data_IF_854613647273
#
_entry.id   IF_854613647273
#
_cell.length_a   1.000
_cell.length_b   1.000
_cell.length_c   1.000
_cell.angle_alpha   90.00
_cell.angle_beta   90.00
_cell.angle_gamma   90.00
#
_symmetry.space_group_name_H-M   'P 1'
#
loop_
_entity.id
_entity.type
_entity.pdbx_description
1 polymer ?
#
# COMPACT_ATOMS: atom_id res chain seq x y z
N UNK A 1 -3.10 -0.43 -2.93
CA UNK A 1 -2.50 -0.08 -4.02
C UNK A 1 -1.26 -1.02 -4.09
N UNK A 2 -0.38 -0.42 -4.86
CA UNK A 2 1.27 -1.15 -5.30
C UNK A 2 2.08 -0.95 -4.46
N UNK A 3 3.24 -0.96 -4.62
CA UNK A 3 4.87 -0.43 -3.95
C UNK A 3 5.17 0.48 -4.67
N UNK A 4 5.91 1.91 -3.78
CA UNK A 4 6.65 3.05 -4.52
C UNK A 4 7.36 2.12 -5.64
N UNK A 5 8.30 1.66 -6.02
CA UNK A 5 8.83 1.67 -7.54
C UNK A 5 8.46 0.91 -8.31
N UNK A 6 7.23 -0.15 -8.12
CA UNK A 6 6.40 -1.09 -8.57
C UNK A 6 5.52 0.33 -9.85
N UNK A 7 4.71 1.30 -8.57
CA UNK A 7 3.88 2.65 -9.12
C UNK A 7 4.90 3.27 -10.24
N UNK A 8 5.96 3.57 -9.76
CA UNK A 8 6.71 4.62 -10.60
C UNK A 8 7.39 4.23 -11.84
N UNK A 9 7.25 2.96 -11.63
CA UNK A 9 7.99 2.07 -13.11
C UNK A 9 6.98 1.90 -14.07
N UNK A 10 5.75 1.22 -13.35
CA UNK A 10 4.50 0.87 -14.26
C UNK A 10 4.20 2.71 -14.87
N UNK A 11 3.98 3.73 -14.16
CA UNK A 11 3.96 4.80 -14.79
C UNK A 11 4.70 5.05 -15.85
N UNK A 12 6.21 5.32 -15.63
CA UNK A 12 7.03 5.14 -16.84
C UNK A 12 7.27 4.69 -17.92
N UNK A 13 6.90 3.65 -17.76
CA UNK A 13 6.72 2.98 -19.27
C UNK A 13 5.16 3.29 -19.96
N UNK A 14 4.19 3.57 -19.60
CA UNK A 14 3.14 4.13 -20.00
C UNK A 14 3.46 5.56 -20.30
N UNK A 15 4.42 6.61 -20.03
CA UNK A 15 4.85 7.45 -20.31
C UNK A 15 5.49 7.47 -21.72
N UNK A 16 7.14 6.49 -21.24
CA UNK A 16 7.68 6.10 -22.52
C UNK A 16 7.27 5.81 -23.72
N UNK A 17 6.19 4.74 -23.51
CA UNK A 17 5.29 3.88 -24.65
C UNK A 17 4.57 5.43 -25.73
N UNK A 18 4.30 6.42 -24.67
CA UNK A 18 3.36 7.27 -25.57
C UNK A 18 4.19 8.87 -25.90
N UNK A 19 5.23 8.57 -25.83
CA UNK A 19 6.47 9.88 -26.23
C UNK A 19 7.29 8.97 -27.42
N UNK A 20 7.01 7.50 -27.42
CA UNK A 20 7.67 6.85 -28.80
C UNK A 20 6.96 7.18 -29.94
N UNK A 21 5.57 7.11 -29.53
CA UNK A 21 3.94 6.92 -30.29
C UNK A 21 4.19 8.39 -30.92
N UNK A 22 5.08 9.40 -29.87
CA UNK A 22 5.04 10.67 -30.96
C UNK A 22 6.01 10.86 -31.08
N UNK A 23 7.48 10.09 -31.67
CA UNK A 23 8.34 10.58 -32.34
C UNK A 23 9.03 10.88 -31.27
N UNK A 24 8.98 11.45 -29.94
CA UNK A 24 9.89 12.00 -29.30
C UNK A 24 11.04 10.68 -28.08
N UNK A 25 12.16 11.48 -28.11
CA UNK A 25 13.34 10.20 -27.12
C UNK A 25 12.95 10.66 -26.13
N UNK A 26 13.40 9.93 -24.99
CA UNK A 26 12.99 9.94 -23.65
C UNK A 26 14.66 9.28 -22.85
N UNK A 27 15.24 10.31 -22.35
CA UNK A 27 16.69 9.86 -21.60
C UNK A 27 16.50 9.29 -20.49
N UNK A 28 17.56 8.42 -19.97
CA UNK A 28 17.30 7.63 -18.73
C UNK A 28 17.30 8.70 -17.81
N UNK A 29 17.94 10.04 -17.52
CA UNK A 29 18.41 10.86 -16.74
C UNK A 29 16.60 11.50 -16.50
N UNK A 30 15.81 11.92 -17.34
CA UNK A 30 14.56 12.24 -17.43
C UNK A 30 13.33 11.33 -16.92
N UNK A 31 13.95 10.12 -17.12
CA UNK A 31 13.00 8.75 -16.50
C UNK A 31 13.21 9.03 -14.98
N UNK A 32 14.54 8.92 -14.69
CA UNK A 32 14.66 8.89 -13.09
C UNK A 32 13.88 10.12 -12.38
N UNK A 33 14.28 11.41 -13.04
CA UNK A 33 13.85 12.65 -12.70
C UNK A 33 12.21 12.36 -12.14
N UNK A 34 11.28 11.55 -13.24
CA UNK A 34 9.98 11.35 -13.63
C UNK A 34 9.68 10.23 -12.21
N UNK A 35 10.34 9.44 -11.99
CA UNK A 35 10.50 8.04 -10.85
C UNK A 35 10.03 9.05 -9.88
N UNK A 36 10.97 9.46 -9.61
CA UNK A 36 11.58 10.29 -8.41
C UNK A 36 10.44 10.85 -7.51
N UNK A 37 9.85 11.85 -7.75
CA UNK A 37 8.39 12.03 -6.88
C UNK A 37 7.62 10.86 -6.54
N UNK A 38 7.60 10.14 -7.65
CA UNK A 38 6.26 9.23 -7.39
C UNK A 38 6.86 7.95 -6.15
N UNK A 39 8.10 7.95 -5.94
CA UNK A 39 8.62 6.93 -5.03
C UNK A 39 8.59 7.94 -4.03
N UNK A 40 9.35 8.98 -4.07
CA UNK A 40 8.84 9.94 -2.70
C UNK A 40 7.49 9.78 -2.12
N UNK A 41 6.51 10.42 -2.72
CA UNK A 41 5.02 10.26 -2.46
C UNK A 41 4.82 9.16 -1.96
N UNK A 42 5.16 7.67 -2.72
CA UNK A 42 4.51 6.32 -1.56
C UNK A 42 5.14 6.26 -0.51
N UNK A 43 6.62 6.49 -0.53
CA UNK A 43 7.30 6.03 1.02
C UNK A 43 7.08 7.53 2.18
N UNK A 44 5.96 8.78 1.71
CA UNK A 44 5.74 9.76 2.43
C UNK A 44 4.36 9.10 3.10
N UNK A 45 3.56 8.18 1.90
CA UNK A 45 1.94 7.87 2.55
C UNK A 45 2.25 6.89 3.28
N UNK A 46 2.92 5.63 2.32
CA UNK A 46 3.08 4.63 2.55
C UNK A 46 3.56 4.49 4.41
N UNK A 47 4.33 5.45 4.97
CA UNK A 47 4.68 5.19 6.38
C UNK A 47 3.83 4.75 7.32
N UNK A 48 3.91 3.99 8.43
CA UNK A 48 3.24 3.71 9.29
C UNK A 48 2.43 4.68 10.07
N UNK A 49 3.30 5.86 10.41
CA UNK A 49 2.85 6.75 10.72
C UNK A 49 1.99 7.95 9.87
N UNK A 50 2.25 7.54 8.58
CA UNK A 50 0.77 8.38 7.45
C UNK A 50 -0.38 7.52 7.79
N UNK A 51 -0.48 6.31 7.94
CA UNK A 51 -1.61 5.03 7.74
C UNK A 51 -2.33 6.04 9.68
N UNK A 52 -1.36 5.66 10.80
CA UNK A 52 -2.08 5.44 11.88
C UNK A 52 -2.41 7.34 12.27
N UNK A 53 -1.62 8.48 11.53
CA UNK A 53 -2.15 9.43 11.59
C UNK A 53 -4.13 9.87 10.75
N UNK A 54 -4.36 8.64 10.18
CA UNK A 54 -5.53 8.46 9.39
C UNK A 54 -6.53 7.81 10.04
N UNK A 55 -6.14 6.85 11.14
CA UNK A 55 -7.00 5.90 11.46
C UNK A 55 -7.33 4.50 10.30
N UNK A 56 -6.17 4.71 9.28
CA UNK A 56 -6.42 3.32 8.65
C UNK A 56 -6.33 2.03 9.40
N UNK A 57 -5.85 2.16 10.35
CA UNK A 57 -5.19 1.50 11.54
C UNK A 57 -5.51 1.84 13.23
N UNK A 58 -5.53 0.76 13.83
CA UNK A 58 -6.06 1.11 15.13
C UNK A 58 -4.39 1.86 16.43
N UNK A 59 -3.18 1.89 15.61
CA UNK A 59 -2.14 2.12 16.27
C UNK A 59 -1.12 1.04 15.45
N UNK A 60 0.34 2.12 15.29
CA UNK A 60 1.21 1.50 15.73
C UNK A 60 1.93 0.73 16.42
N UNK A 61 2.46 -0.55 16.77
CA UNK A 61 2.90 -1.10 18.04
C UNK A 61 4.63 -1.71 18.07
N UNK A 62 5.07 -1.80 19.36
CA UNK A 62 5.92 -1.96 19.01
C UNK A 62 6.18 -3.99 18.49
N UNK A 63 7.02 -5.09 17.57
CA UNK A 63 7.02 -5.96 17.17
C UNK A 63 7.26 -6.67 18.29
N UNK A 64 7.54 -6.56 19.37
CA UNK A 64 7.61 -7.51 20.18
C UNK A 64 6.56 -7.71 21.15
N UNK A 65 5.74 -6.43 21.22
CA UNK A 65 4.26 -6.88 21.82
C UNK A 65 3.25 -7.34 20.80
N UNK A 66 3.39 -7.85 19.69
CA UNK A 66 2.52 -8.36 18.84
C UNK A 66 1.67 -8.93 19.66
N UNK A 67 2.18 -10.39 20.54
CA UNK A 67 1.23 -11.26 20.88
C UNK A 67 0.40 -11.40 22.20
N UNK A 68 1.14 -9.92 23.06
CA UNK A 68 0.25 -9.29 24.29
C UNK A 68 -1.07 -8.06 23.54
N UNK A 69 -0.73 -7.60 22.57
CA UNK A 69 -1.62 -6.84 21.83
C UNK A 69 -2.64 -8.01 21.32
N UNK A 70 -2.33 -8.74 20.70
CA UNK A 70 -3.49 -9.80 20.06
C UNK A 70 -4.20 -10.85 21.25
N UNK A 71 -3.07 -10.70 22.11
CA UNK A 71 -4.23 -11.43 23.57
C UNK A 71 -4.94 -10.80 24.21
N UNK A 72 -4.64 -9.54 24.25
CA UNK A 72 -6.30 -8.58 24.44
C UNK A 72 -7.43 -8.72 23.65
N UNK A 73 -7.05 -8.47 22.65
CA UNK A 73 -7.92 -8.08 21.49
C UNK A 73 -9.10 -9.30 21.23
N UNK A 74 -8.46 -10.59 21.39
CA UNK A 74 -8.99 -11.67 21.18
C UNK A 74 -9.85 -12.12 22.72
N UNK A 75 -9.21 -11.34 24.18
CA UNK A 75 -9.97 -11.33 24.97
C UNK A 75 -11.55 -10.42 24.79
N UNK A 76 -10.77 -9.44 24.21
CA UNK A 76 -12.34 -8.45 24.60
C UNK A 76 -13.12 -9.26 23.43
N UNK A 77 -12.73 -9.35 22.42
CA UNK A 77 -13.74 -10.05 20.96
C UNK A 77 -14.76 -11.30 21.35
N UNK A 78 -14.04 -12.25 22.50
CA UNK A 78 -14.60 -13.40 23.23
C UNK A 78 -15.92 -13.15 24.22
N UNK A 79 -15.78 -11.82 24.22
CA UNK A 79 -17.46 -10.87 25.16
C UNK A 79 -18.70 -11.53 24.04
N UNK A 80 -18.44 -11.29 22.87
CA UNK A 80 -19.64 -11.54 22.35
C UNK A 80 -19.86 -13.01 21.65
N UNK A 81 -21.23 -13.75 21.26
CA UNK A 81 -21.21 -15.01 20.79
C UNK A 81 -20.69 -14.85 18.95
N UNK A 82 -20.36 -16.04 18.49
CA UNK A 82 -19.90 -16.28 17.09
C UNK A 82 -20.49 -16.76 16.47
N UNK A 83 -21.05 -15.29 15.03
CA UNK A 83 -22.31 -15.60 14.58
C UNK A 83 -21.96 -16.91 13.73
N UNK A 84 -22.75 -17.98 12.88
CA UNK A 84 -22.64 -18.82 11.77
C UNK A 84 -22.38 -18.00 10.75
N UNK A 85 -21.22 -18.60 10.10
CA UNK A 85 -21.24 -18.06 8.57
C UNK A 85 -22.45 -17.73 7.53
N UNK A 86 -22.16 -17.08 6.79
CA UNK A 86 -23.00 -16.96 5.44
C UNK A 86 -21.88 -16.44 4.24
N UNK A 87 -21.76 -16.98 3.25
CA UNK A 87 -21.05 -16.54 2.21
C UNK A 87 -21.87 -16.40 1.14
N UNK A 88 -21.26 -15.49 0.15
CA UNK A 88 -21.38 -15.11 -1.34
C UNK A 88 -21.49 -16.18 -2.11
N UNK A 89 -21.91 -16.07 -2.99
CA UNK A 89 -21.27 -17.18 -4.72
C UNK A 89 -19.67 -17.12 -4.72
N UNK A 90 -19.68 -18.28 -4.83
CA UNK A 90 -17.52 -18.61 -4.98
C UNK A 90 -17.96 -18.78 -6.57
N UNK A 91 -16.80 -18.02 -7.63
CA UNK A 91 -17.01 -17.97 -9.02
C UNK A 91 -15.83 -19.73 -9.35
N UNK A 92 -16.39 -20.28 -9.59
CA UNK A 92 -15.38 -21.47 -9.75
C UNK A 92 -15.07 -21.75 -11.44
#
# INVERSE_FOLDING_TARGET
VMGGEQAASVLATVRRDGLEASGQEWSTAAEEEFKRPIREQYEHQGSPYYSTARLWDDGIIDPADTRRVLGMGLAVAARTPIPAPSYGVFRM
#
